data_IF_589035823579
#
_entry.id   IF_589035823579
#
_cell.length_a   1.000
_cell.length_b   1.000
_cell.length_c   1.000
_cell.angle_alpha   90.00
_cell.angle_beta   90.00
_cell.angle_gamma   90.00
#
_symmetry.space_group_name_H-M   'P 1'
#
loop_
_entity.id
_entity.type
_entity.pdbx_description
1 polymer ?
#
# COMPACT_ATOMS: atom_id res chain seq x y z
N UNK A 1 -14.82 -16.05 3.18
CA UNK A 1 -13.60 -16.94 2.96
C UNK A 1 -12.54 -15.73 2.18
N UNK A 2 -12.82 -14.77 1.49
CA UNK A 2 -11.60 -13.57 0.49
C UNK A 2 -10.85 -13.61 1.65
N UNK A 3 -11.70 -12.36 2.76
CA UNK A 3 -10.41 -11.95 3.69
C UNK A 3 -9.78 -12.67 4.36
N UNK A 4 -9.57 -13.77 5.08
CA UNK A 4 -8.56 -15.38 5.29
C UNK A 4 -7.51 -15.52 4.38
N UNK A 5 -8.45 -15.82 2.81
CA UNK A 5 -7.48 -15.86 1.83
C UNK A 5 -6.51 -14.89 1.31
N UNK A 6 -7.27 -13.99 1.33
CA UNK A 6 -6.34 -12.52 1.54
C UNK A 6 -5.36 -12.25 2.28
N UNK A 7 -5.15 -12.68 3.44
CA UNK A 7 -4.30 -12.45 4.84
C UNK A 7 -3.14 -13.34 4.87
N UNK A 8 -3.89 -14.64 4.28
CA UNK A 8 -2.95 -15.91 4.21
C UNK A 8 -2.20 -15.96 3.28
N UNK A 9 -2.27 -15.41 2.22
CA UNK A 9 -1.43 -14.75 0.87
C UNK A 9 -0.57 -13.97 1.51
N UNK A 10 -1.34 -12.68 1.83
CA UNK A 10 -0.34 -11.38 2.45
C UNK A 10 1.04 -12.03 3.42
N UNK A 11 0.74 -12.95 4.32
CA UNK A 11 1.76 -13.76 5.30
C UNK A 11 2.65 -14.69 4.31
N UNK A 12 2.52 -15.34 3.13
CA UNK A 12 2.57 -15.80 2.86
C UNK A 12 4.03 -15.16 1.65
N UNK A 13 3.90 -14.35 1.17
CA UNK A 13 4.50 -13.06 0.08
C UNK A 13 5.46 -12.27 1.25
N UNK A 14 5.22 -12.23 2.73
CA UNK A 14 6.18 -11.53 3.23
C UNK A 14 8.34 -12.48 3.14
N UNK A 15 8.73 -11.20 2.98
CA UNK A 15 10.24 -11.55 2.71
C UNK A 15 10.80 -10.08 3.17
N UNK A 16 12.24 -10.04 3.46
CA UNK A 16 12.95 -8.86 3.51
C UNK A 16 12.96 -8.02 2.60
N UNK A 17 13.06 -8.07 1.65
CA UNK A 17 13.26 -8.00 0.17
C UNK A 17 11.84 -7.19 -0.58
N UNK A 18 11.09 -7.31 0.27
CA UNK A 18 9.48 -6.33 0.17
C UNK A 18 9.01 -5.74 1.01
N UNK A 19 8.05 -5.28 0.42
CA UNK A 19 6.78 -4.48 1.49
C UNK A 19 5.35 -5.10 0.99
N UNK A 20 4.65 -5.60 1.50
CA UNK A 20 3.01 -5.70 0.92
C UNK A 20 2.21 -5.08 1.89
N UNK A 21 1.28 -4.55 1.06
CA UNK A 21 0.52 -4.08 1.73
C UNK A 21 -1.54 -4.17 0.93
N UNK A 22 -2.22 -4.12 1.66
CA UNK A 22 -3.44 -4.38 1.07
C UNK A 22 -3.90 -3.17 1.12
N UNK A 23 -5.18 -3.72 -0.28
CA UNK A 23 -6.35 -2.65 -0.17
C UNK A 23 -6.17 -1.11 -0.43
N UNK A 24 -5.52 -1.10 -1.67
CA UNK A 24 -5.05 0.29 -1.83
C UNK A 24 -5.33 0.54 -3.13
N UNK A 25 -5.84 1.86 -3.19
CA UNK A 25 -6.45 2.44 -4.51
C UNK A 25 -6.23 3.03 -5.75
N UNK A 26 -6.34 2.35 -6.79
CA UNK A 26 -5.56 2.26 -7.71
C UNK A 26 -6.00 3.09 -8.87
N UNK A 27 -7.27 4.00 -8.81
CA UNK A 27 -7.58 4.92 -9.71
C UNK A 27 -6.71 6.62 -9.72
N UNK A 28 -7.00 7.06 -10.44
CA UNK A 28 -6.26 7.79 -11.33
C UNK A 28 -7.03 9.48 -11.02
N UNK A 29 -8.03 9.49 -12.17
CA UNK A 29 -8.78 10.34 -11.63
C UNK A 29 -10.39 10.05 -11.57
N UNK A 30 -10.89 8.93 -10.93
CA UNK A 30 -11.65 8.78 -9.56
C UNK A 30 -10.82 7.66 -8.67
N UNK A 31 -10.21 8.73 -7.56
CA UNK A 31 -10.09 8.30 -6.32
C UNK A 31 -10.68 7.39 -5.70
N UNK A 32 -10.70 5.81 -5.73
CA UNK A 32 -11.34 4.80 -5.45
C UNK A 32 -12.52 4.17 -5.48
N UNK A 33 -12.58 4.68 -7.32
CA UNK A 33 -13.28 3.74 -8.26
C UNK A 33 -12.50 2.22 -8.59
N UNK A 34 -11.55 2.12 -8.04
CA UNK A 34 -10.14 0.45 -8.44
C UNK A 34 -9.82 0.44 -6.86
N UNK A 35 -9.89 -0.67 -6.33
CA UNK A 35 -8.67 -1.01 -4.96
C UNK A 35 -8.73 -2.05 -5.46
N UNK A 36 -6.75 -2.01 -5.27
CA UNK A 36 -5.94 -3.67 -5.75
C UNK A 36 -6.57 -4.49 -4.26
N UNK A 37 -6.40 -5.36 -4.26
CA UNK A 37 -6.54 -6.73 -2.90
C UNK A 37 -5.11 -6.31 -2.44
N UNK A 38 -4.03 -6.79 -3.11
CA UNK A 38 -3.03 -7.18 -2.21
C UNK A 38 -2.19 -6.34 -3.38
N UNK A 39 -0.68 -5.39 -3.07
CA UNK A 39 0.09 -4.64 -3.23
C UNK A 39 1.82 -5.11 -2.90
N UNK A 40 2.38 -5.73 -3.91
CA UNK A 40 3.75 -5.91 -3.55
C UNK A 40 4.58 -4.59 -3.85
N UNK A 41 5.37 -4.02 -2.95
CA UNK A 41 6.49 -2.94 -3.00
C UNK A 41 7.74 -3.60 -3.43
N UNK A 42 8.86 -3.88 -4.41
CA UNK A 42 10.24 -3.79 -4.10
C UNK A 42 10.44 -2.89 -4.48
N UNK A 43 11.81 -3.22 -3.46
CA UNK A 43 12.97 -1.93 -3.32
C UNK A 43 13.59 -1.62 -4.33
N UNK A 44 13.65 -0.29 -4.79
CA UNK A 44 14.21 0.54 -5.22
C UNK A 44 15.70 1.02 -4.95
N UNK A 45 16.79 1.65 -5.89
CA UNK A 45 18.26 1.68 -5.24
C UNK A 45 17.74 2.81 -3.90
N UNK A 46 17.18 3.92 -3.98
CA UNK A 46 17.16 4.83 -3.00
C UNK A 46 16.17 4.47 -1.94
N UNK A 47 15.55 2.62 -1.97
CA UNK A 47 14.74 2.58 -0.54
C UNK A 47 15.04 2.77 0.80
N UNK A 48 16.15 2.45 0.95
CA UNK A 48 16.54 2.86 2.02
C UNK A 48 16.90 4.41 2.58
N UNK A 49 16.97 5.27 1.87
CA UNK A 49 16.77 6.94 2.09
C UNK A 49 15.28 7.24 2.21
N UNK A 50 14.37 6.30 1.53
CA UNK A 50 12.94 6.72 2.02
C UNK A 50 13.33 6.20 3.36
N UNK A 51 13.07 4.71 4.14
CA UNK A 51 13.22 4.29 5.03
C UNK A 51 13.72 5.06 5.75
N UNK A 52 14.51 5.30 5.89
CA UNK A 52 15.42 6.64 6.82
C UNK A 52 14.75 7.84 7.36
N UNK A 53 13.52 8.11 6.50
CA UNK A 53 13.04 9.37 6.94
C UNK A 53 11.61 8.96 7.63
N UNK A 54 11.08 8.37 7.89
CA UNK A 54 10.28 7.93 8.56
C UNK A 54 9.41 6.48 8.55
N UNK A 55 9.07 5.76 9.50
CA UNK A 55 8.30 4.42 9.60
C UNK A 55 6.81 4.75 8.65
N UNK A 56 6.34 5.70 9.52
CA UNK A 56 4.78 6.31 7.95
C UNK A 56 5.12 6.33 7.11
N UNK A 57 4.03 6.40 6.67
CA UNK A 57 3.08 7.15 5.23
C UNK A 57 3.64 8.93 5.48
N UNK A 58 4.51 9.26 3.97
CA UNK A 58 4.45 10.94 4.70
C UNK A 58 3.33 11.21 3.37
N UNK A 59 2.45 12.27 3.65
CA UNK A 59 1.49 13.11 2.78
C UNK A 59 1.70 13.30 1.50
N UNK A 60 1.29 12.77 0.55
CA UNK A 60 1.73 13.07 -0.58
C UNK A 60 1.64 14.55 -1.17
N UNK A 61 0.66 15.89 -0.73
CA UNK A 61 0.79 17.22 -0.98
C UNK A 61 1.80 17.35 -0.06
N UNK A 62 2.72 17.06 0.62
CA UNK A 62 4.43 17.57 1.15
C UNK A 62 5.10 17.04 0.20
N UNK A 63 5.19 15.81 0.06
CA UNK A 63 6.07 15.35 -0.66
C UNK A 63 6.31 16.40 -2.31
N UNK A 64 5.21 16.94 -2.90
CA UNK A 64 5.01 17.32 -4.02
C UNK A 64 5.12 18.91 -4.02
N UNK A 65 5.12 19.45 -2.55
CA UNK A 65 5.32 20.74 -2.51
C UNK A 65 6.78 21.01 -2.62
N UNK A 66 7.21 22.16 -3.24
CA UNK A 66 8.65 22.76 -3.27
C UNK A 66 9.09 23.20 -2.27
N UNK A 67 9.47 22.17 -0.90
CA UNK A 67 10.13 22.10 -0.12
C UNK A 67 10.91 21.51 0.06
N UNK A 68 12.44 22.34 0.48
CA UNK A 68 13.83 21.40 0.37
C UNK A 68 14.20 21.55 1.52
N UNK A 69 15.31 20.31 1.43
CA UNK A 69 16.10 20.60 3.33
C UNK A 69 16.92 22.28 2.99
N UNK A 70 17.30 23.01 2.02
CA UNK A 70 18.42 23.58 2.46
C UNK A 70 17.63 25.06 3.23
N UNK A 71 16.66 26.02 2.43
CA UNK A 71 16.05 27.10 3.29
C UNK A 71 14.57 26.81 3.45
N UNK A 72 13.99 27.45 4.38
CA UNK A 72 12.68 27.59 5.33
C UNK A 72 11.49 28.41 4.03
N UNK A 73 10.79 27.58 4.03
CA UNK A 73 9.49 28.38 2.60
C UNK A 73 8.31 28.62 3.40
N UNK A 74 7.78 29.72 3.29
CA UNK A 74 6.23 30.22 4.00
C UNK A 74 5.68 29.25 3.04
N UNK A 75 4.69 28.89 4.01
CA UNK A 75 3.63 27.88 4.13
C UNK A 75 2.50 28.09 2.63
N UNK A 76 2.50 29.76 2.29
CA UNK A 76 1.60 29.62 1.64
C UNK A 76 2.44 29.81 0.53
N UNK A 77 3.59 29.41 -0.05
CA UNK A 77 4.65 29.50 -1.20
C UNK A 77 4.76 28.51 -1.38
N UNK A 78 5.28 27.71 -0.58
CA UNK A 78 5.73 25.60 -0.61
C UNK A 78 4.17 25.26 -1.31
N UNK A 79 2.80 25.43 -1.03
CA UNK A 79 1.45 24.43 -0.95
C UNK A 79 0.64 25.11 -1.41
N UNK A 80 0.11 25.22 -2.66
CA UNK A 80 -0.76 24.91 -4.00
C UNK A 80 -2.25 24.21 -3.26
N UNK A 81 -2.49 24.85 -1.96
CA UNK A 81 -3.30 24.39 -1.34
C UNK A 81 -4.24 25.22 -0.41
N UNK A 82 -5.83 24.84 -0.50
CA UNK A 82 -6.57 26.14 0.60
C UNK A 82 -5.54 25.97 2.31
N UNK A 83 -6.03 27.28 2.84
CA UNK A 83 -5.15 27.25 3.90
C UNK A 83 -5.44 26.07 5.07
N UNK A 84 -6.64 25.38 5.34
CA UNK A 84 -6.47 24.71 6.88
C UNK A 84 -6.33 23.09 5.97
N UNK A 85 -5.79 22.88 4.90
CA UNK A 85 -6.12 22.29 4.36
C UNK A 85 -3.87 21.86 4.31
N UNK A 86 -3.55 23.13 3.75
CA UNK A 86 -2.13 23.36 3.46
C UNK A 86 -1.54 22.80 5.66
N UNK A 87 -2.22 23.81 5.89
CA UNK A 87 -2.25 23.81 7.60
C UNK A 87 -1.89 22.13 8.23
N UNK A 88 -3.05 20.83 7.67
CA UNK A 88 -3.21 19.97 8.15
C UNK A 88 -2.05 19.01 7.17
N UNK A 89 -1.77 19.42 6.40
CA UNK A 89 -0.76 18.58 5.70
C UNK A 89 1.07 18.79 6.48
N UNK A 90 0.77 19.93 6.82
CA UNK A 90 2.07 20.48 7.42
C UNK A 90 2.11 19.54 8.95
N UNK A 91 1.17 19.73 9.27
CA UNK A 91 1.08 19.41 10.52
C UNK A 91 1.47 17.97 11.13
N UNK A 92 0.53 17.13 9.61
CA UNK A 92 0.92 15.78 9.64
C UNK A 92 2.02 15.48 8.90
N UNK A 93 2.53 15.93 8.31
CA UNK A 93 4.35 15.93 7.60
C UNK A 93 5.38 16.65 8.38
N UNK A 94 5.05 17.19 9.54
CA UNK A 94 5.64 17.23 10.73
C UNK A 94 5.43 16.03 11.97
N UNK A 95 4.97 15.92 12.13
CA UNK A 95 4.29 14.91 13.07
C UNK A 95 5.44 13.17 12.77
N UNK A 96 5.34 13.44 11.39
CA UNK A 96 6.26 12.21 10.90
C UNK A 96 7.50 12.58 10.84
N UNK A 97 7.51 13.20 10.99
CA UNK A 97 9.50 14.41 10.63
C UNK A 97 9.59 14.31 9.60
N UNK A 98 9.04 14.76 8.53
CA UNK A 98 9.21 14.53 7.01
C UNK A 98 9.81 16.60 7.06
N UNK A 99 9.05 17.12 7.91
CA UNK A 99 8.89 18.86 7.79
C UNK A 99 9.18 19.00 8.99
N UNK A 100 9.77 20.12 9.08
CA UNK A 100 10.01 21.14 10.42
C UNK A 100 9.27 22.44 10.31
N UNK A 101 9.02 22.58 10.95
CA UNK A 101 7.99 24.50 11.17
C UNK A 101 8.66 25.26 12.23
N UNK A 102 8.75 26.41 11.56
CA UNK A 102 8.99 27.73 12.02
C UNK A 102 8.29 28.93 11.88
N UNK A 103 7.87 29.96 12.53
CA UNK A 103 7.84 31.08 13.03
C UNK A 103 9.34 31.84 12.54
N UNK A 104 8.95 32.90 11.15
CA UNK A 104 9.50 33.81 10.68
C UNK A 104 8.96 35.48 10.84
N UNK A 105 9.08 36.24 10.99
CA UNK A 105 8.36 37.56 11.22
C UNK A 105 6.68 37.24 11.28
N UNK A 106 6.61 36.31 12.16
CA UNK A 106 5.05 36.22 12.49
C UNK A 106 4.97 35.34 11.06
N UNK A 107 5.54 34.92 9.95
CA UNK A 107 4.66 33.98 9.03
C UNK A 107 4.96 32.65 9.72
N UNK A 108 4.52 31.48 9.14
CA UNK A 108 4.30 30.09 8.78
C UNK A 108 5.70 29.71 8.17
N UNK A 109 6.81 29.10 8.26
CA UNK A 109 7.76 28.57 6.72
C UNK A 109 7.52 27.47 7.66
N UNK A 110 8.34 26.40 6.25
CA UNK A 110 8.36 24.98 6.95
C UNK A 110 9.62 24.66 6.05
N UNK A 111 10.44 23.60 6.37
CA UNK A 111 11.81 23.21 5.73
C UNK A 111 11.51 21.55 5.45
N UNK A 112 12.48 20.83 4.66
CA UNK A 112 11.74 19.16 4.63
C UNK A 112 13.35 19.25 5.51
N UNK A 113 13.09 17.71 6.13
CA UNK A 113 14.44 17.13 6.71
C UNK A 113 15.69 16.35 5.88
N UNK A 114 14.90 15.74 4.96
CA UNK A 114 15.42 15.57 4.03
C UNK A 114 15.53 15.65 2.63
N UNK A 115 15.68 14.99 1.46
CA UNK A 115 15.59 15.46 0.11
C UNK A 115 14.65 13.75 0.15
N UNK A 116 13.28 13.93 -0.58
CA UNK A 116 12.99 12.74 -1.03
C UNK A 116 13.30 12.13 -2.32
N UNK A 117 13.70 10.75 -2.11
CA UNK A 117 13.86 10.11 -3.10
C UNK A 117 13.36 9.98 -3.97
N UNK A 118 14.20 9.89 -5.32
CA UNK A 118 12.76 10.01 -6.94
C UNK A 118 13.06 8.47 -7.24
N UNK A 119 14.18 7.71 -7.07
CA UNK A 119 13.87 6.32 -7.40
C UNK A 119 13.94 5.35 -6.17
N UNK A 120 13.36 5.31 -5.15
CA UNK A 120 13.11 4.06 -4.18
C UNK A 120 12.16 3.47 -4.58
N UNK A 121 11.59 3.37 -5.31
CA UNK A 121 10.12 2.54 -5.85
C UNK A 121 11.20 1.20 -7.28
N UNK A 122 11.50 0.07 -7.12
CA UNK A 122 11.31 -1.05 -7.93
C UNK A 122 10.48 -1.43 -8.60
N UNK A 123 9.38 -2.44 -7.97
CA UNK A 123 8.60 -2.66 -8.81
C UNK A 123 7.76 -2.40 -8.11
N UNK A 124 6.01 -2.40 -8.93
CA UNK A 124 4.87 -2.58 -8.09
C UNK A 124 3.71 -4.03 -8.77
N UNK A 125 3.65 -4.81 -7.94
CA UNK A 125 3.04 -5.62 -8.57
C UNK A 125 1.32 -5.38 -7.77
N UNK A 126 0.69 -5.63 -8.21
CA UNK A 126 -0.66 -5.65 -7.99
C UNK A 126 -1.14 -7.41 -8.08
N UNK A 127 -2.31 -7.88 -7.06
CA UNK A 127 -2.47 -9.03 -6.95
C UNK A 127 -4.04 -8.98 -6.49
N UNK A 128 -5.16 -9.35 -7.30
CA UNK A 128 -6.38 -9.87 -7.54
C UNK A 128 -6.84 -11.33 -6.46
N UNK A 129 -7.27 -11.00 -5.76
CA UNK A 129 -8.11 -12.35 -4.93
C UNK A 129 -9.34 -12.89 -5.22
N UNK A 130 -8.93 -14.04 -5.97
CA UNK A 130 -10.75 -14.44 -6.38
C UNK A 130 -10.36 -16.37 -5.59
N UNK A 131 -10.46 -16.43 -4.60
CA UNK A 131 -10.55 -17.83 -4.00
C UNK A 131 -11.62 -18.70 -5.12
N UNK A 132 -12.60 -18.33 -5.25
CA UNK A 132 -13.78 -19.43 -6.25
C UNK A 132 -14.02 -18.58 -7.40
N UNK A 133 -13.86 -19.27 -8.51
CA UNK A 133 -13.72 -18.60 -9.87
C UNK A 133 -15.38 -18.76 -10.35
N UNK A 134 -16.13 -20.02 -9.61
CA UNK A 134 -17.22 -20.43 -9.85
C UNK A 134 -17.87 -19.46 -9.74
N UNK A 135 -17.81 -17.87 -9.05
CA UNK A 135 -18.69 -16.73 -8.63
C UNK A 135 -17.47 -15.77 -9.11
N UNK A 136 -16.80 -15.41 -10.18
CA UNK A 136 -16.22 -14.47 -10.17
C UNK A 136 -16.62 -13.15 -10.44
N UNK A 137 -17.58 -12.36 -10.15
CA UNK A 137 -17.97 -11.46 -9.96
C UNK A 137 -17.52 -10.11 -10.95
N UNK A 138 -16.96 -9.59 -10.90
CA UNK A 138 -16.37 -8.14 -11.57
C UNK A 138 -14.94 -8.38 -11.56
N UNK A 139 -14.21 -9.49 -11.60
CA UNK A 139 -13.30 -9.84 -11.90
C UNK A 139 -12.63 -9.35 -12.84
N UNK A 140 -13.44 -9.98 -14.27
CA UNK A 140 -12.65 -9.70 -15.76
C UNK A 140 -12.62 -8.28 -16.15
N UNK A 141 -13.64 -7.69 -15.33
CA UNK A 141 -13.31 -5.96 -15.24
C UNK A 141 -12.04 -5.49 -14.95
N UNK A 142 -11.98 -5.57 -13.60
CA UNK A 142 -10.81 -5.69 -12.76
C UNK A 142 -9.69 -5.58 -14.01
N UNK A 143 -9.15 -6.73 -13.71
CA UNK A 143 -7.84 -7.31 -14.26
C UNK A 143 -7.74 -6.58 -15.83
N UNK A 144 -8.71 -6.14 -16.38
CA UNK A 144 -9.19 -5.51 -17.64
C UNK A 144 -8.96 -4.34 -17.21
N UNK A 145 -9.45 -3.42 -16.38
CA UNK A 145 -8.72 -1.87 -16.10
C UNK A 145 -7.04 -2.01 -15.36
N UNK A 146 -6.59 -3.06 -14.79
CA UNK A 146 -5.25 -2.57 -14.37
C UNK A 146 -4.47 -2.69 -15.56
N UNK A 147 -4.70 -3.86 -16.48
CA UNK A 147 -4.06 -4.48 -17.95
C UNK A 147 -4.29 -2.69 -18.44
N UNK A 148 -5.23 -2.75 -18.45
CA UNK A 148 -5.42 -0.91 -19.68
C UNK A 148 -4.89 0.41 -18.83
N UNK A 149 -5.17 0.39 -17.67
CA UNK A 149 -3.90 1.47 -16.87
C UNK A 149 -2.58 1.47 -16.91
N UNK A 150 -2.24 0.23 -16.98
CA UNK A 150 -0.25 -0.26 -16.86
C UNK A 150 -0.24 0.75 -15.78
N UNK A 151 -0.54 0.82 -14.44
CA UNK A 151 -0.23 1.39 -13.70
C UNK A 151 0.83 0.67 -12.46
N UNK A 152 1.10 -0.67 -12.62
CA UNK A 152 1.33 -1.86 -11.82
C UNK A 152 3.04 -2.23 -13.19
N UNK A 153 3.85 -2.72 -12.74
CA UNK A 153 4.55 -3.74 -13.52
C UNK A 153 4.18 -4.74 -13.88
N UNK A 154 2.94 -5.75 -13.13
CA UNK A 154 2.93 -6.40 -12.82
C UNK A 154 1.47 -7.26 -12.48
N UNK A 155 0.50 -7.57 -12.88
CA UNK A 155 -0.67 -8.36 -12.67
C UNK A 155 -0.62 -9.60 -12.54
N UNK A 156 -1.46 -10.04 -10.96
CA UNK A 156 -1.70 -11.65 -10.92
C UNK A 156 -2.85 -12.00 -10.03
N UNK A 157 -3.59 -12.86 -10.91
CA UNK A 157 -4.85 -13.47 -9.81
C UNK A 157 -4.20 -14.60 -8.64
N UNK A 158 -4.81 -14.10 -8.01
CA UNK A 158 -4.75 -15.68 -6.81
C UNK A 158 -5.77 -16.18 -6.72
N UNK A 159 -5.80 -17.70 -6.65
CA UNK A 159 -6.97 -18.06 -5.96
C UNK A 159 -6.58 -19.49 -5.90
N UNK A 160 -8.01 -19.78 -4.99
CA UNK A 160 -7.97 -21.25 -4.46
C UNK A 160 -8.42 -22.62 -5.52
N UNK A 161 -9.19 -21.87 -6.59
CA UNK A 161 -9.68 -22.56 -7.24
C UNK A 161 -8.71 -23.57 -8.48
N UNK A 162 -9.73 -24.54 -8.61
CA UNK A 162 -8.62 -25.30 -9.78
C UNK A 162 -8.78 -24.21 -11.17
N UNK A 163 -7.46 -24.29 -12.06
CA UNK A 163 -7.79 -23.16 -13.49
C UNK A 163 -8.01 -24.12 -14.43
N UNK A 164 -8.95 -23.83 -14.88
CA UNK A 164 -9.23 -24.25 -15.99
C UNK A 164 -8.42 -23.18 -17.03
N UNK A 165 -8.49 -23.75 -18.60
CA UNK A 165 -8.38 -23.38 -19.84
C UNK A 165 -9.40 -22.75 -20.33
N UNK A 166 -10.68 -22.54 -19.87
CA UNK A 166 -12.09 -21.75 -19.71
C UNK A 166 -11.53 -20.56 -19.06
N UNK A 167 -11.17 -20.87 -17.87
CA UNK A 167 -10.78 -19.42 -16.80
C UNK A 167 -10.09 -18.88 -17.76
N UNK A 168 -8.66 -19.40 -17.83
CA UNK A 168 -7.47 -18.57 -19.02
C UNK A 168 -8.29 -17.85 -19.85
N UNK A 169 -8.89 -18.34 -20.67
CA UNK A 169 -9.24 -17.41 -21.49
C UNK A 169 -10.60 -16.47 -21.28
N UNK A 170 -10.45 -15.97 -20.19
CA UNK A 170 -11.13 -14.60 -19.41
C UNK A 170 -10.44 -14.00 -19.12
N UNK A 171 -9.34 -14.49 -18.70
CA UNK A 171 -8.22 -13.32 -17.85
C UNK A 171 -7.17 -12.86 -18.78
N UNK A 172 -7.75 -11.45 -18.91
CA UNK A 172 -6.19 -10.68 -19.60
C UNK A 172 -4.47 -11.49 -20.28
N UNK A 173 -4.37 -11.59 -21.14
CA UNK A 173 -3.00 -12.34 -21.23
C UNK A 173 -2.16 -12.16 -20.43
N UNK A 174 -1.54 -10.55 -20.26
CA UNK A 174 -0.27 -10.19 -19.60
C UNK A 174 -0.85 -10.67 -18.19
N UNK A 175 -1.96 -11.57 -17.72
CA UNK A 175 -2.30 -11.68 -16.05
C UNK A 175 -1.42 -12.60 -15.73
N UNK A 176 -0.75 -12.84 -14.33
CA UNK A 176 -0.37 -14.04 -14.15
C UNK A 176 -1.31 -14.54 -13.38
N UNK A 177 -1.13 -15.71 -13.02
CA UNK A 177 -2.20 -16.77 -12.35
C UNK A 177 -1.39 -17.86 -11.39
N UNK A 178 -1.93 -17.21 -10.13
CA UNK A 178 -1.55 -18.44 -9.04
C UNK A 178 -2.43 -19.16 -8.78
N UNK A 179 -2.57 -20.47 -8.42
CA UNK A 179 -3.32 -21.43 -7.22
C UNK A 179 -2.91 -21.52 -5.96
N UNK A 180 -2.95 -20.68 -5.24
CA UNK A 180 -2.81 -20.80 -3.53
C UNK A 180 -3.63 -21.45 -2.98
N UNK A 181 -2.85 -22.35 -1.96
CA UNK A 181 -3.64 -23.01 -0.94
C UNK A 181 -3.28 -22.19 0.70
N UNK A 182 -4.40 -21.47 0.80
CA UNK A 182 -4.10 -20.35 1.90
C UNK A 182 -4.24 -21.43 3.95
N UNK A 183 -4.07 -22.69 3.82
CA UNK A 183 -3.63 -23.48 4.79
C UNK A 183 -2.74 -23.98 4.80
N UNK A 184 -1.76 -24.39 3.85
CA UNK A 184 -0.47 -24.85 3.66
C UNK A 184 0.68 -23.45 3.36
N UNK A 185 -0.03 -21.99 2.91
CA UNK A 185 0.92 -21.77 1.48
C UNK A 185 1.42 -21.37 0.76
N UNK A 186 0.96 -23.25 -0.03
CA UNK A 186 1.90 -23.18 -1.30
C UNK A 186 1.11 -22.61 -2.51
N UNK A 187 2.12 -21.95 -3.13
CA UNK A 187 1.72 -21.29 -4.25
C UNK A 187 2.07 -22.64 -6.00
N UNK A 188 1.02 -22.47 -6.73
CA UNK A 188 0.99 -22.92 -7.91
C UNK A 188 1.36 -21.61 -8.96
N UNK A 189 2.22 -21.64 -9.42
CA UNK A 189 2.42 -20.72 -10.72
C UNK A 189 1.60 -21.47 -12.16
N UNK A 190 0.29 -21.17 -12.54
CA UNK A 190 -0.76 -21.73 -13.62
C UNK A 190 0.11 -21.03 -14.75
N UNK A 191 0.02 -19.36 -14.95
CA UNK A 191 0.74 -18.78 -16.09
C UNK A 191 1.45 -17.56 -14.75
N UNK A 192 2.81 -17.40 -16.10
CA UNK A 192 3.80 -16.05 -15.24
C UNK A 192 2.86 -14.75 -15.62
N UNK A 193 3.11 -13.60 -15.07
CA UNK A 193 2.47 -12.62 -15.53
C UNK A 193 3.21 -12.02 -16.74
N UNK A 194 3.51 -11.42 -17.51
CA UNK A 194 4.10 -10.59 -18.72
C UNK A 194 4.13 -9.50 -18.09
N UNK A 195 4.96 -8.69 -18.05
CA UNK A 195 5.52 -7.09 -17.88
C UNK A 195 4.76 -5.84 -18.62
N UNK A 196 4.18 -5.40 -17.89
CA UNK A 196 3.68 -3.85 -18.22
C UNK A 196 4.31 -2.77 -18.09
N UNK A 197 4.27 -1.69 -18.40
CA UNK A 197 5.19 -0.61 -19.30
C UNK A 197 4.25 0.54 -18.69
N UNK A 198 4.62 0.89 -17.02
CA UNK A 198 4.40 2.15 -16.27
C UNK A 198 4.75 3.12 -17.13
N UNK A 199 5.46 3.52 -17.47
CA UNK A 199 6.32 4.69 -18.15
C UNK A 199 5.29 4.84 -19.25
N UNK A 200 4.53 4.11 -19.91
CA UNK A 200 3.65 4.31 -21.01
C UNK A 200 2.63 5.02 -20.83
N UNK A 201 1.86 6.10 -21.77
CA UNK A 201 0.01 6.33 -21.10
C UNK A 201 -0.60 5.19 -21.16
N UNK A 202 -1.33 5.29 -20.21
CA UNK A 202 -2.39 4.27 -19.68
C UNK A 202 -3.81 4.82 -20.18
N UNK A 203 -4.79 3.66 -20.24
CA UNK A 203 -6.43 3.88 -20.23
C UNK A 203 -6.78 3.35 -19.06
N UNK A 204 -7.53 4.32 -18.45
CA UNK A 204 -8.79 4.49 -17.26
C UNK A 204 -9.87 4.31 -17.53
N UNK A 205 -10.38 3.38 -17.79
CA UNK A 205 -11.74 2.78 -17.85
C UNK A 205 -12.54 3.28 -16.86
N UNK A 206 -13.82 3.88 -17.15
CA UNK A 206 -14.49 4.54 -16.14
C UNK A 206 -15.93 4.03 -16.08
N UNK A 207 -16.28 3.54 -17.16
CA UNK A 207 -17.94 3.06 -17.10
C UNK A 207 -17.99 2.35 -18.32
N UNK A 208 -18.36 1.01 -18.24
CA UNK A 208 -18.52 0.14 -19.39
C UNK A 208 -19.95 -0.23 -19.70
N UNK A 209 -20.20 -0.35 -20.71
CA UNK A 209 -21.54 -0.05 -21.29
C UNK A 209 -21.67 -1.38 -22.32
N UNK A 210 -22.57 -2.12 -22.70
CA UNK A 210 -22.62 -2.85 -23.40
C UNK A 210 -22.38 -2.51 -25.23
N UNK A 211 -22.71 -1.16 -25.71
CA UNK A 211 -21.63 -0.18 -26.88
C UNK A 211 -21.47 0.70 -26.55
N UNK A 212 -20.60 1.04 -25.21
CA UNK A 212 -19.82 2.55 -25.08
C UNK A 212 -19.21 1.67 -24.01
N UNK A 213 -17.37 2.58 -23.79
CA UNK A 213 -16.83 2.79 -22.32
C UNK A 213 -16.04 3.88 -22.53
N UNK A 214 -16.69 4.50 -21.42
CA UNK A 214 -16.25 5.93 -21.17
C UNK A 214 -14.77 5.41 -20.44
N UNK A 215 -13.44 5.73 -21.16
CA UNK A 215 -12.27 5.81 -20.84
C UNK A 215 -11.72 7.75 -20.26
N UNK A 216 -10.49 7.79 -19.49
CA UNK A 216 -10.03 8.53 -20.06
C UNK A 216 -8.51 8.04 -20.04
N UNK A 217 -7.25 9.36 -20.99
CA UNK A 217 -6.31 8.98 -21.15
C UNK A 217 -5.41 9.41 -19.62
N UNK A 218 -4.56 8.76 -18.98
CA UNK A 218 -3.53 9.20 -18.17
C UNK A 218 -2.34 8.96 -18.55
N UNK A 219 -1.43 10.22 -18.45
CA UNK A 219 -0.35 10.71 -19.15
C UNK A 219 1.07 10.01 -17.89
N UNK A 220 1.80 9.29 -18.43
CA UNK A 220 3.19 9.14 -17.48
C UNK A 220 3.27 10.06 -16.48
N UNK A 221 3.10 11.27 -16.46
CA UNK A 221 3.35 12.16 -14.87
C UNK A 221 2.34 11.90 -14.11
N UNK A 222 1.00 11.59 -14.22
CA UNK A 222 -0.11 11.53 -13.75
C UNK A 222 -0.04 10.04 -13.30
N UNK A 223 0.26 8.84 -13.86
CA UNK A 223 0.91 7.34 -13.41
C UNK A 223 2.10 7.57 -12.27
N UNK A 224 2.84 8.34 -12.71
CA UNK A 224 4.36 8.04 -11.71
C UNK A 224 3.87 8.81 -10.12
N UNK A 225 3.00 9.70 -10.38
CA UNK A 225 2.18 10.22 -8.85
C UNK A 225 1.91 9.45 -8.19
N UNK A 226 0.87 8.77 -9.28
CA UNK A 226 -0.40 7.88 -8.53
C UNK A 226 0.34 6.57 -8.09
N UNK A 227 1.65 5.88 -9.13
CA UNK A 227 2.37 4.87 -8.54
C UNK A 227 3.67 5.44 -6.89
N UNK A 228 3.78 6.57 -6.80
CA UNK A 228 4.57 7.11 -5.82
C UNK A 228 3.44 7.37 -5.04
N UNK A 229 2.08 7.62 -4.80
CA UNK A 229 1.26 7.36 -3.62
C UNK A 229 0.94 6.02 -3.43
N UNK A 230 0.54 5.02 -4.00
CA UNK A 230 0.50 3.90 -3.33
C UNK A 230 1.68 2.96 -3.01
N UNK A 231 2.91 3.75 -3.17
CA UNK A 231 3.91 3.05 -2.63
C UNK A 231 4.30 3.88 -1.25
N UNK A 232 3.55 4.51 -1.18
CA UNK A 232 3.73 5.80 0.13
C UNK A 232 2.84 4.90 1.04
N UNK A 233 1.64 5.05 0.33
CA UNK A 233 0.58 4.38 0.90
C UNK A 233 0.76 2.36 1.46
N UNK A 234 1.61 2.12 0.68
CA UNK A 234 2.02 0.53 0.95
C UNK A 234 3.23 0.33 2.04
N UNK A 235 3.72 1.43 2.00
CA UNK A 235 4.78 1.31 2.94
C UNK A 235 4.91 2.05 4.24
N UNK A 236 3.66 3.01 4.65
CA UNK A 236 3.03 3.30 5.45
C UNK A 236 1.70 2.27 6.07
N UNK A 237 0.79 1.40 5.31
CA UNK A 237 -0.26 0.74 6.06
C UNK A 237 0.55 -0.37 6.20
N UNK A 238 1.26 -1.17 4.90
CA UNK A 238 1.08 -2.82 5.19
C UNK A 238 -0.16 -3.82 4.95
N UNK A 239 -0.37 -4.70 5.83
CA UNK A 239 -1.66 -5.60 5.52
C UNK A 239 -2.13 -5.86 6.66
N UNK A 240 -1.48 -6.19 8.02
CA UNK A 240 -2.04 -6.48 9.04
C UNK A 240 -3.04 -5.43 9.87
N UNK A 241 -4.00 -5.72 10.07
CA UNK A 241 -5.21 -5.66 10.62
C UNK A 241 -5.15 -5.09 12.36
N UNK A 242 -5.59 -4.46 13.16
CA UNK A 242 -5.91 -4.58 14.52
C UNK A 242 -6.58 -5.55 14.89
N UNK A 243 -6.28 -6.36 15.91
CA UNK A 243 -7.00 -7.59 16.29
C UNK A 243 -8.63 -6.93 17.04
N UNK A 244 -9.50 -7.80 17.49
CA UNK A 244 -10.80 -7.55 17.83
C UNK A 244 -10.43 -6.98 19.50
N UNK A 245 -11.35 -6.30 20.22
CA UNK A 245 -11.46 -5.96 21.32
C UNK A 245 -12.70 -7.39 21.93
N UNK A 246 -12.21 -8.50 21.79
CA UNK A 246 -12.55 -9.87 22.34
C UNK A 246 -12.02 -10.73 23.53
N UNK A 247 -12.54 -10.94 24.76
CA UNK A 247 -11.57 -12.00 25.49
C UNK A 247 -11.35 -13.32 24.59
N UNK A 248 -11.77 -13.40 23.62
CA UNK A 248 -11.54 -15.06 22.40
C UNK A 248 -10.27 -14.65 21.96
N UNK A 249 -10.11 -13.37 21.45
CA UNK A 249 -9.31 -12.51 20.26
C UNK A 249 -7.83 -12.86 20.58
N UNK A 250 -6.71 -13.34 19.95
CA UNK A 250 -5.61 -13.69 19.69
C UNK A 250 -4.85 -13.22 18.40
N UNK A 251 -3.46 -13.21 18.43
CA UNK A 251 -2.60 -13.28 17.34
C UNK A 251 -2.22 -14.85 16.97
N UNK A 252 -2.15 -14.94 15.51
CA UNK A 252 -1.07 -15.75 14.59
C UNK A 252 -0.09 -15.39 14.88
N UNK A 253 1.04 -16.10 14.41
CA UNK A 253 2.18 -15.91 14.94
C UNK A 253 3.47 -15.41 13.41
N UNK A 254 2.16 -14.96 12.85
CA UNK A 254 2.08 -13.25 11.68
C UNK A 254 1.24 -12.39 11.52
N UNK A 255 0.81 -12.75 13.12
CA UNK A 255 -0.09 -11.09 13.23
C UNK A 255 -1.96 -11.35 12.79
N UNK A 256 -1.91 -12.26 12.03
CA UNK A 256 -3.27 -12.03 11.75
C UNK A 256 -4.34 -12.41 13.16
N UNK A 257 -5.32 -11.70 12.97
CA UNK A 257 -6.61 -11.81 13.95
C UNK A 257 -6.70 -13.52 14.12
N UNK A 258 -7.25 -13.88 15.08
CA UNK A 258 -7.25 -15.05 15.50
C UNK A 258 -8.01 -15.40 16.79
N UNK A 259 -9.37 -16.58 16.48
CA UNK A 259 -10.19 -16.49 17.56
C UNK A 259 -10.15 -17.73 18.01
N UNK A 260 -9.60 -17.98 19.46
CA UNK A 260 -9.62 -19.24 19.94
C UNK A 260 -10.55 -19.70 20.25
N UNK A 261 -11.94 -19.20 20.11
CA UNK A 261 -13.37 -19.90 20.51
C UNK A 261 -14.03 -20.82 19.53
N UNK A 262 -13.81 -20.31 18.31
CA UNK A 262 -13.84 -20.61 16.74
C UNK A 262 -12.88 -21.23 16.18
N UNK A 263 -11.55 -21.35 16.87
CA UNK A 263 -10.26 -21.98 16.39
C UNK A 263 -10.45 -21.51 14.80
N UNK A 264 -10.36 -20.13 14.20
CA UNK A 264 -10.18 -19.58 13.09
C UNK A 264 -9.49 -18.23 13.10
N UNK A 265 -8.84 -17.48 12.24
CA UNK A 265 -8.14 -16.70 11.37
C UNK A 265 -9.79 -15.67 11.32
N UNK A 266 -10.27 -14.52 11.68
CA UNK A 266 -11.69 -13.89 12.18
C UNK A 266 -10.94 -12.59 11.24
N UNK A 267 -12.37 -12.17 10.21
CA UNK A 267 -12.18 -10.35 10.16
C UNK A 267 -12.61 -9.81 11.35
N UNK A 268 -11.61 -8.62 11.89
CA UNK A 268 -12.30 -8.17 12.77
C UNK A 268 -13.87 -6.98 12.89
N UNK A 269 -13.84 -6.79 11.56
CA UNK A 269 -14.75 -5.64 11.31
C UNK A 269 -16.19 -6.70 11.19
N UNK A 270 -15.92 -8.16 10.86
CA UNK A 270 -17.27 -9.04 10.37
C UNK A 270 -18.16 -9.75 11.11
N UNK A 271 -16.86 -10.36 11.30
CA UNK A 271 -16.64 -11.98 12.10
C UNK A 271 -16.76 -11.67 13.76
N UNK A 272 -16.50 -10.68 14.65
CA UNK A 272 -16.05 -10.17 15.65
C UNK A 272 -17.18 -9.40 16.29
N UNK A 273 -18.00 -9.36 16.86
CA UNK A 273 -18.27 -7.83 17.27
C UNK A 273 -19.75 -8.33 17.82
N UNK A 274 -21.15 -6.96 17.97
CA UNK A 274 -22.45 -7.40 17.90
C UNK A 274 -23.25 -8.33 17.58
N UNK A 275 -22.95 -9.10 16.19
CA UNK A 275 -23.21 -9.80 15.38
C UNK A 275 -23.06 -11.72 16.04
N UNK A 276 -22.01 -11.59 16.78
CA UNK A 276 -21.25 -12.86 17.26
C UNK A 276 -21.58 -13.49 18.74
N UNK A 277 -22.11 -14.65 18.49
CA UNK A 277 -23.01 -14.96 19.62
C UNK A 277 -21.71 -15.71 20.94
N UNK A 278 -20.24 -15.59 20.70
CA UNK A 278 -19.71 -15.64 21.24
C UNK A 278 -18.83 -14.40 21.60
N UNK A 279 -19.30 -13.25 21.19
CA UNK A 279 -18.13 -12.19 21.68
C UNK A 279 -18.72 -11.55 23.37
N UNK A 280 -17.38 -11.57 23.61
CA UNK A 280 -17.20 -11.25 24.52
C UNK A 280 -16.53 -9.68 24.87
N UNK A 281 -16.48 -8.92 25.31
CA UNK A 281 -15.67 -7.47 24.70
C UNK A 281 -14.80 -7.38 26.45
N UNK A 282 -13.40 -7.04 25.71
CA UNK A 282 -12.68 -6.91 26.09
C UNK A 282 -11.31 -6.16 25.76
N UNK A 283 -10.05 -5.88 26.09
CA UNK A 283 -9.29 -5.43 25.54
C UNK A 283 -8.18 -5.88 24.35
N UNK A 284 -8.31 -5.66 23.30
CA UNK A 284 -7.76 -6.30 22.37
C UNK A 284 -6.67 -6.95 22.43
N UNK A 285 -6.23 -7.58 21.95
CA UNK A 285 -4.60 -8.21 22.38
C UNK A 285 -3.37 -8.16 21.94
N UNK A 286 -2.69 -7.41 22.73
CA UNK A 286 -1.15 -7.19 22.70
C UNK A 286 -0.54 -8.04 21.33
N UNK A 287 -0.18 -7.40 20.18
CA UNK A 287 -0.36 -7.89 19.29
C UNK A 287 1.24 -6.85 18.47
N UNK A 288 2.44 -7.08 18.21
CA UNK A 288 3.48 -6.74 18.11
C UNK A 288 3.16 -6.47 16.57
N UNK A 289 2.89 -5.90 15.66
CA UNK A 289 2.13 -5.63 14.19
C UNK A 289 3.56 -5.03 13.99
N UNK A 290 4.18 -4.17 14.27
CA UNK A 290 5.37 -3.20 13.25
C UNK A 290 6.45 -4.19 14.24
N UNK A 291 7.04 -4.58 15.14
CA UNK A 291 8.15 -5.83 15.01
C UNK A 291 7.83 -6.91 14.30
N UNK A 292 6.89 -7.06 13.78
CA UNK A 292 6.61 -8.86 13.10
C UNK A 292 6.77 -7.88 11.51
N UNK A 293 6.48 -6.79 11.45
CA UNK A 293 6.64 -6.17 10.12
C UNK A 293 7.81 -6.13 9.55
N UNK A 294 8.67 -4.91 10.64
CA UNK A 294 10.35 -4.86 10.23
C UNK A 294 11.01 -6.25 10.20
N UNK A 295 10.89 -7.09 11.05
CA UNK A 295 11.49 -8.70 10.83
C UNK A 295 11.34 -9.32 9.64
N UNK A 296 9.85 -9.09 8.87
CA UNK A 296 9.30 -9.98 7.68
C UNK A 296 9.29 -9.44 6.44
N UNK A 297 10.09 -8.19 6.68
CA UNK A 297 9.66 -7.37 5.23
C UNK A 297 10.68 -6.24 5.16
N UNK A 298 10.90 -5.46 3.94
CA UNK A 298 11.70 -4.55 4.11
C UNK A 298 11.42 -3.06 4.79
N UNK A 299 10.46 -3.15 5.16
CA UNK A 299 9.64 -1.94 6.01
C UNK A 299 10.54 -1.67 7.02
N UNK A 300 11.02 -0.25 7.58
CA UNK A 300 11.52 -0.48 8.73
C UNK A 300 11.01 0.56 10.07
N UNK A 301 10.74 0.29 11.41
CA UNK A 301 10.20 0.84 12.62
C UNK A 301 10.87 1.86 12.98
N UNK A 302 12.56 1.44 12.97
CA UNK A 302 13.19 2.66 13.55
C UNK A 302 14.22 3.02 12.37
N UNK A 303 14.07 4.06 11.94
CA UNK A 303 15.03 4.92 10.52
C UNK A 303 16.14 4.83 11.93
N UNK A 304 17.01 4.19 11.92
CA UNK A 304 18.43 4.75 12.52
C UNK A 304 18.67 5.62 13.20
N UNK A 305 19.00 5.81 14.31
CA UNK A 305 18.75 6.45 15.40
C UNK A 305 19.88 7.95 15.19
N UNK A 306 19.91 8.56 14.56
CA UNK A 306 20.07 9.77 14.02
C UNK A 306 19.78 10.60 13.23
N UNK A 307 18.52 9.88 12.42
CA UNK A 307 17.50 10.47 11.36
C UNK A 307 18.28 11.13 10.24
N UNK A 308 17.35 12.11 9.77
CA UNK A 308 18.20 13.06 8.48
C UNK A 308 19.22 14.01 9.21
N UNK A 309 19.73 14.06 10.30
CA UNK A 309 20.71 14.78 11.21
C UNK A 309 21.85 14.53 10.82
N UNK A 310 22.49 14.50 9.40
CA UNK A 310 23.99 14.83 9.61
C UNK A 310 23.96 16.09 8.74
N UNK A 311 23.44 17.76 9.15
CA UNK A 311 24.19 18.98 8.97
C UNK A 311 25.97 18.35 8.38
N UNK A 312 25.93 18.38 7.04
CA UNK A 312 27.65 17.82 6.91
C UNK A 312 28.31 19.34 5.89
N UNK A 313 28.73 19.65 7.58
CA UNK A 313 29.69 21.09 7.44
C UNK A 313 29.95 21.35 8.78
N UNK A 314 29.74 20.67 9.94
CA UNK A 314 30.32 21.67 11.61
C UNK A 314 32.05 20.43 12.15
N UNK A 315 31.95 19.28 11.34
CA UNK A 315 32.96 18.59 11.85
C UNK A 315 34.70 18.75 11.28
N UNK A 316 34.27 20.14 10.36
CA UNK A 316 35.41 21.14 10.12
C UNK A 316 36.51 22.10 11.26
N UNK A 317 35.31 22.35 12.06
CA UNK A 317 35.47 23.63 12.61
C UNK A 317 35.57 23.05 14.41
N UNK A 318 35.68 21.64 14.61
CA UNK A 318 35.78 21.53 16.39
C UNK A 318 37.59 20.71 16.15
#
# INVERSE_FOLDING_TARGET
MEFRFELALCAALESTDRVVARQLGAGVTNPGGRIVDVCVLEPGPEFDRRAAIAPERIPDPAIEAAVGPGEAVPVTEAFDLPPDRAAAVVERAAEVGYLERERRDGRPVVRATARYPDNWIGSLTAIENKPDLGTPGDLAAQLRYDVALGLFDEAILATASYVTRAHLNRIPDPVGVWRFDPETGEREVVREPSPLDPDAPGVEIRDERSLRTDVALAGPDALARKRRRIAERAYGKGWRPAPPGCAHATGTADGRPYCERFDRVVDPGRDCGAGCDAYDPADPPAVDRDGLRDERTAWAADPGGDGPRRQSGLSRFL
#
